data_IF_716047334398
#
_entry.id   IF_716047334398
#
_cell.length_a   1.000
_cell.length_b   1.000
_cell.length_c   1.000
_cell.angle_alpha   90.00
_cell.angle_beta   90.00
_cell.angle_gamma   90.00
#
_symmetry.space_group_name_H-M   'P 1'
#
loop_
_entity.id
_entity.type
_entity.pdbx_description
1 polymer ?
#
# COMPACT_ATOMS: atom_id res chain seq x y z
N UNK A 1 16.48 0.52 32.19
CA UNK A 1 16.70 1.22 30.72
C UNK A 1 16.20 -0.49 29.51
N UNK A 2 15.61 -0.99 30.13
CA UNK A 2 15.48 -1.96 29.58
C UNK A 2 13.60 -2.00 28.60
N UNK A 3 13.19 -1.11 29.13
CA UNK A 3 11.65 -0.89 28.32
C UNK A 3 11.54 -0.48 26.70
N UNK A 4 12.51 0.27 26.48
CA UNK A 4 12.96 0.01 25.19
C UNK A 4 13.03 -1.30 24.25
N UNK A 5 14.47 -2.03 24.67
CA UNK A 5 14.75 -3.42 24.51
C UNK A 5 13.89 -4.34 24.45
N UNK A 6 13.15 -4.51 25.84
CA UNK A 6 11.73 -5.43 25.98
C UNK A 6 10.53 -5.15 24.90
N UNK A 7 10.11 -4.20 24.56
CA UNK A 7 9.36 -3.66 23.58
C UNK A 7 9.87 -4.25 22.04
N UNK A 8 10.74 -3.85 21.60
CA UNK A 8 11.40 -4.51 20.54
C UNK A 8 11.78 -6.04 20.48
N UNK A 9 11.88 -6.76 21.67
CA UNK A 9 11.84 -8.06 21.64
C UNK A 9 10.52 -8.43 21.61
N UNK A 10 9.68 -8.08 22.03
CA UNK A 10 8.19 -8.39 21.89
C UNK A 10 7.48 -8.31 20.46
N UNK A 11 8.13 -7.13 19.76
CA UNK A 11 7.41 -6.73 18.32
C UNK A 11 8.33 -7.91 17.91
N UNK A 12 9.60 -8.03 17.81
CA UNK A 12 10.39 -9.33 16.77
C UNK A 12 9.77 -10.68 17.02
N UNK A 13 9.38 -10.93 18.42
CA UNK A 13 8.55 -12.12 18.88
C UNK A 13 7.52 -12.44 18.26
N UNK A 14 6.58 -11.32 17.70
CA UNK A 14 5.40 -11.23 17.33
C UNK A 14 5.43 -11.68 15.78
N UNK A 15 6.51 -10.65 15.27
CA UNK A 15 6.34 -10.84 13.77
C UNK A 15 7.24 -12.50 13.58
N UNK A 16 7.86 -13.11 14.13
CA UNK A 16 8.11 -13.83 14.15
C UNK A 16 7.31 -14.84 14.17
N UNK A 17 6.56 -14.99 14.99
CA UNK A 17 5.41 -15.95 15.14
C UNK A 17 4.50 -16.04 14.27
N UNK A 18 4.20 -14.27 13.16
CA UNK A 18 3.53 -14.32 12.47
C UNK A 18 4.06 -14.99 11.08
N UNK A 19 5.71 -14.77 10.90
CA UNK A 19 6.24 -15.56 9.50
C UNK A 19 6.34 -17.34 9.60
N UNK A 20 5.95 -17.54 10.89
CA UNK A 20 5.99 -18.97 11.11
C UNK A 20 5.11 -19.54 10.60
N UNK A 21 4.01 -18.79 9.81
CA UNK A 21 3.12 -19.46 9.29
C UNK A 21 3.37 -19.72 8.01
N UNK A 22 4.76 -19.20 7.50
CA UNK A 22 4.91 -19.92 6.23
C UNK A 22 5.89 -20.34 6.32
N UNK A 23 6.01 -21.65 5.85
CA UNK A 23 7.05 -23.13 5.73
C UNK A 23 7.84 -22.93 5.16
N UNK A 24 8.14 -21.93 3.84
CA UNK A 24 9.25 -21.43 3.81
C UNK A 24 10.65 -21.04 4.12
N UNK A 25 9.82 -19.76 5.05
CA UNK A 25 10.71 -18.75 5.75
C UNK A 25 11.44 -20.05 7.24
N UNK A 26 10.08 -20.83 7.67
CA UNK A 26 10.99 -21.84 8.64
C UNK A 26 11.87 -23.11 8.19
N UNK A 27 12.08 -23.23 7.19
CA UNK A 27 13.22 -24.24 6.22
C UNK A 27 14.53 -23.32 6.14
N UNK A 28 14.22 -21.89 5.96
CA UNK A 28 15.25 -20.84 5.90
C UNK A 28 16.17 -20.63 7.15
N UNK A 29 15.16 -20.37 8.25
CA UNK A 29 15.59 -20.60 9.49
C UNK A 29 16.46 -21.77 10.37
N UNK A 30 15.82 -22.77 9.50
CA UNK A 30 16.31 -24.00 10.12
C UNK A 30 18.04 -23.96 9.74
N UNK A 31 17.97 -23.76 8.49
CA UNK A 31 19.58 -23.98 7.31
C UNK A 31 19.95 -22.46 7.98
N UNK A 32 19.79 -21.25 7.79
CA UNK A 32 20.42 -20.15 8.46
C UNK A 32 20.83 -20.15 9.65
N UNK A 33 19.97 -20.43 10.40
CA UNK A 33 20.32 -20.05 12.46
C UNK A 33 19.74 -18.53 12.24
N UNK A 34 19.40 -17.87 11.16
CA UNK A 34 19.20 -15.97 11.84
C UNK A 34 17.56 -16.36 11.86
N UNK A 35 17.19 -15.66 12.48
CA UNK A 35 15.18 -15.69 13.25
C UNK A 35 14.75 -14.88 11.86
N UNK A 36 13.61 -15.56 11.36
CA UNK A 36 13.04 -14.91 10.21
C UNK A 36 12.81 -13.37 10.51
N UNK A 37 12.12 -13.14 12.24
CA UNK A 37 12.11 -11.93 12.10
C UNK A 37 12.79 -11.22 11.76
N UNK A 38 14.23 -11.16 11.47
CA UNK A 38 15.53 -10.17 11.30
C UNK A 38 15.72 -10.58 9.86
N UNK A 39 15.59 -11.12 9.01
CA UNK A 39 15.59 -11.44 7.72
C UNK A 39 14.52 -10.39 7.33
N UNK A 40 13.28 -10.73 7.70
CA UNK A 40 11.91 -9.52 6.82
C UNK A 40 12.53 -7.88 7.81
N UNK A 41 13.39 -7.97 8.57
CA UNK A 41 13.24 -6.55 8.59
C UNK A 41 14.57 -6.00 7.52
N UNK A 42 15.38 -7.00 7.65
CA UNK A 42 16.61 -6.77 6.55
C UNK A 42 16.03 -6.22 5.32
N UNK A 43 14.83 -7.55 4.96
CA UNK A 43 14.39 -7.36 3.26
C UNK A 43 13.88 -5.48 3.09
N UNK A 44 13.04 -5.08 4.09
CA UNK A 44 12.27 -4.11 4.15
C UNK A 44 13.19 -3.24 4.47
N UNK A 45 14.05 -3.17 4.77
CA UNK A 45 15.38 -1.84 5.38
C UNK A 45 16.25 -1.67 3.97
N UNK A 46 16.58 -3.12 3.66
CA UNK A 46 17.18 -2.79 2.29
C UNK A 46 16.46 -2.21 0.84
N UNK A 47 14.68 -2.29 0.86
CA UNK A 47 14.48 -2.12 -0.39
C UNK A 47 13.87 -0.62 0.13
N UNK A 48 13.09 -0.38 1.03
CA UNK A 48 13.66 0.91 1.40
C UNK A 48 15.25 1.81 1.29
N UNK A 49 16.09 1.42 1.56
CA UNK A 49 17.72 1.51 1.12
C UNK A 49 17.93 1.94 -0.28
N UNK A 50 17.25 0.85 -1.09
CA UNK A 50 17.37 0.97 -2.55
C UNK A 50 16.05 1.85 -3.31
N UNK A 51 15.30 2.24 -2.63
CA UNK A 51 14.00 3.42 -2.69
C UNK A 51 15.15 4.57 -2.79
N UNK A 52 15.50 5.24 -1.64
CA UNK A 52 16.44 5.92 -1.11
C UNK A 52 17.78 6.56 -1.93
N UNK A 53 17.87 5.69 -2.45
CA UNK A 53 19.00 5.50 -3.48
C UNK A 53 19.00 5.31 -5.04
N UNK A 54 17.67 5.46 -5.09
CA UNK A 54 17.04 5.71 -6.21
C UNK A 54 17.60 4.15 -7.24
N UNK A 55 18.02 3.15 -6.55
CA UNK A 55 18.43 1.89 -7.06
C UNK A 55 16.92 1.22 -7.69
N UNK A 56 16.59 1.56 -8.95
CA UNK A 56 15.49 0.99 -9.25
C UNK A 56 13.87 1.13 -8.82
N UNK A 57 14.17 2.98 -8.20
CA UNK A 57 12.65 3.32 -7.86
C UNK A 57 11.47 2.97 -7.91
N UNK A 58 11.46 3.80 -9.81
CA UNK A 58 9.88 3.56 -10.59
C UNK A 58 9.65 1.79 -10.28
N UNK A 59 10.56 0.56 -10.65
CA UNK A 59 9.75 -0.47 -10.21
C UNK A 59 9.37 -1.02 -8.58
N UNK A 60 10.53 -0.54 -7.99
CA UNK A 60 9.89 -0.90 -6.99
C UNK A 60 8.90 0.07 -6.28
N UNK A 61 8.74 1.20 -6.49
CA UNK A 61 7.26 2.00 -6.20
C UNK A 61 6.48 1.13 -6.32
N UNK A 62 6.19 0.89 -7.90
CA UNK A 62 4.96 0.08 -8.51
C UNK A 62 4.43 -1.02 -7.63
N UNK A 63 5.78 -1.77 -7.88
CA UNK A 63 5.77 -2.90 -6.69
C UNK A 63 4.78 -2.91 -5.22
N UNK A 64 5.33 -1.87 -4.73
CA UNK A 64 3.95 -1.64 -3.42
C UNK A 64 3.04 -1.59 -3.99
N UNK A 65 2.88 -0.08 -4.51
CA UNK A 65 1.35 0.38 -5.51
C UNK A 65 0.62 -0.50 -6.31
N UNK A 66 1.10 -2.09 -6.40
CA UNK A 66 0.36 -2.49 -7.22
C UNK A 66 0.32 -4.35 -6.14
N UNK A 67 1.03 -4.68 -5.30
CA UNK A 67 1.05 -5.81 -5.23
C UNK A 67 0.26 -5.85 -3.49
N UNK A 68 0.35 -4.80 -2.71
CA UNK A 68 -0.12 -4.66 -1.29
C UNK A 68 -1.56 -4.27 -1.65
N UNK A 69 -2.04 -3.50 -2.45
CA UNK A 69 -3.35 -3.11 -2.45
C UNK A 69 -3.76 -4.29 -3.52
N UNK A 70 -3.43 -4.99 -4.20
CA UNK A 70 -3.81 -6.25 -4.53
C UNK A 70 -3.87 -7.39 -3.87
N UNK A 71 -2.92 -7.43 -2.73
CA UNK A 71 -3.37 -8.84 -2.22
C UNK A 71 -4.64 -8.37 -1.24
N UNK A 72 -4.97 -7.49 -1.03
CA UNK A 72 -6.16 -6.96 -0.35
C UNK A 72 -7.67 -7.12 -0.93
N UNK A 73 -7.19 -6.41 -2.25
CA UNK A 73 -8.68 -6.56 -3.38
C UNK A 73 -8.66 -7.90 -3.43
N UNK A 74 -7.73 -8.84 -3.43
CA UNK A 74 -8.37 -10.51 -3.42
C UNK A 74 -8.61 -10.61 -2.33
N UNK A 75 -8.19 -10.03 -0.96
CA UNK A 75 -8.65 -11.05 0.15
C UNK A 75 -10.56 -10.41 0.29
N UNK A 76 -10.42 -8.91 -0.07
CA UNK A 76 -11.94 -8.53 -0.26
C UNK A 76 -12.97 -8.93 -1.05
N UNK A 77 -12.36 -9.62 -2.31
CA UNK A 77 -13.19 -10.28 -3.60
C UNK A 77 -13.58 -11.64 -2.48
N UNK A 78 -12.89 -11.99 -1.91
CA UNK A 78 -13.78 -13.22 -1.19
C UNK A 78 -14.32 -13.13 0.08
N UNK A 79 -14.61 -12.55 0.63
CA UNK A 79 -14.60 -11.26 2.13
C UNK A 79 -16.52 -11.50 2.08
N UNK A 80 -17.70 -11.17 2.65
CA UNK A 80 -18.91 -10.81 2.47
C UNK A 80 -19.06 -9.75 2.54
N UNK A 81 -17.84 -8.38 2.78
CA UNK A 81 -18.41 -7.01 3.40
C UNK A 81 -18.02 -6.10 1.91
N UNK A 82 -19.31 -5.91 1.79
CA UNK A 82 -19.37 -4.66 0.74
C UNK A 82 -18.31 -3.44 1.35
N UNK A 83 -17.78 -3.34 2.04
CA UNK A 83 -17.06 -1.92 2.47
C UNK A 83 -15.90 -1.78 1.93
N UNK A 84 -15.19 -3.13 2.40
CA UNK A 84 -13.94 -3.44 1.90
C UNK A 84 -13.48 -2.71 0.40
N UNK A 85 -14.87 -3.74 -0.54
CA UNK A 85 -14.71 -3.74 -2.02
C UNK A 85 -14.74 -2.14 -2.63
N UNK A 86 -15.79 -1.32 -1.48
CA UNK A 86 -15.91 0.68 -2.02
C UNK A 86 -13.89 1.14 -1.66
N UNK A 87 -13.68 0.62 -0.34
CA UNK A 87 -12.19 1.02 -0.10
C UNK A 87 -11.20 0.79 -1.19
N UNK A 88 -11.05 -0.45 -1.65
CA UNK A 88 -10.23 -1.22 -2.60
C UNK A 88 -10.08 -0.56 -4.39
N UNK A 89 -11.71 -0.09 -4.91
CA UNK A 89 -12.30 0.54 -5.33
C UNK A 89 -11.64 2.03 -5.65
N UNK A 90 -11.99 2.51 -4.78
CA UNK A 90 -11.52 4.16 -4.48
C UNK A 90 -10.02 4.13 -4.67
N UNK A 91 -9.22 3.21 -4.03
CA UNK A 91 -7.76 3.13 -4.24
C UNK A 91 -7.18 2.89 -5.57
N UNK A 92 -7.95 2.11 -6.35
CA UNK A 92 -7.77 2.05 -7.72
C UNK A 92 -7.86 3.25 -8.77
N UNK A 93 -8.91 3.79 -8.47
CA UNK A 93 -9.67 5.14 -9.03
C UNK A 93 -8.70 6.19 -8.87
N UNK A 94 -8.10 6.28 -7.29
CA UNK A 94 -7.34 7.08 -7.09
C UNK A 94 -5.88 7.21 -7.46
N UNK A 95 -5.21 6.14 -7.76
CA UNK A 95 -3.88 5.62 -8.19
C UNK A 95 -3.53 5.28 -9.78
N UNK A 96 -4.74 5.28 -10.26
CA UNK A 96 -4.38 5.47 -11.97
C UNK A 96 -4.82 6.80 -12.46
N UNK A 97 -5.29 8.12 -11.37
CA UNK A 97 -5.51 9.00 -11.59
C UNK A 97 -4.32 9.78 -11.92
N UNK A 98 -3.50 9.70 -10.43
CA UNK A 98 -2.03 10.05 -10.03
C UNK A 98 -0.89 9.67 -11.19
N UNK A 99 -1.16 8.34 -11.66
CA UNK A 99 -0.55 7.57 -12.81
C UNK A 99 -0.67 7.94 -13.69
N UNK A 100 -1.36 8.21 -14.46
CA UNK A 100 -1.85 9.12 -15.46
C UNK A 100 -1.28 10.52 -15.35
N UNK A 101 -1.31 11.34 -14.61
CA UNK A 101 -0.92 12.80 -14.15
C UNK A 101 0.81 12.78 -14.35
N UNK A 102 1.41 11.57 -13.55
CA UNK A 102 2.80 11.29 -13.57
C UNK A 102 2.82 11.10 -14.66
N UNK A 103 2.56 9.93 -15.32
CA UNK A 103 3.49 9.64 -16.72
C UNK A 103 3.23 10.78 -17.92
N UNK A 104 2.12 12.00 -17.63
CA UNK A 104 2.47 13.11 -18.35
C UNK A 104 3.03 14.44 -17.90
N UNK A 105 3.97 14.14 -17.08
CA UNK A 105 5.13 15.27 -16.42
C UNK A 105 6.37 14.84 -16.13
N UNK A 106 6.84 15.10 -17.14
CA UNK A 106 8.43 14.27 -17.38
C UNK A 106 9.53 15.35 -16.25
N UNK A 107 9.04 16.30 -16.15
CA UNK A 107 10.35 17.11 -15.04
C UNK A 107 10.04 16.47 -13.62
N UNK A 108 9.25 15.54 -13.44
CA UNK A 108 9.24 14.80 -12.20
C UNK A 108 10.45 13.71 -11.63
N UNK A 109 11.19 13.72 -12.69
CA UNK A 109 12.34 13.08 -12.30
C UNK A 109 13.88 13.83 -11.95
N UNK A 110 13.77 15.04 -12.05
CA UNK A 110 14.53 16.15 -11.61
C UNK A 110 14.45 16.26 -10.04
N UNK A 111 13.13 15.68 -9.64
CA UNK A 111 13.15 16.00 -8.18
C UNK A 111 13.89 15.27 -7.37
N UNK A 112 14.40 15.95 -6.28
CA UNK A 112 15.77 14.53 -5.79
C UNK A 112 14.36 13.99 -4.35
N UNK A 113 14.71 12.63 -4.43
CA UNK A 113 14.05 11.62 -3.70
C UNK A 113 12.31 11.59 -4.04
N UNK A 114 12.09 11.99 -5.36
CA UNK A 114 11.07 11.97 -5.94
C UNK A 114 10.32 10.63 -5.65
N UNK A 115 11.30 9.46 -5.89
CA UNK A 115 10.53 7.66 -5.90
C UNK A 115 10.23 7.84 -4.27
N UNK A 116 11.17 8.28 -3.23
CA UNK A 116 10.84 7.66 -1.93
C UNK A 116 9.72 8.74 -1.24
N UNK A 117 9.29 9.98 -1.52
CA UNK A 117 8.01 10.15 -2.24
C UNK A 117 6.62 9.69 -2.75
N UNK A 118 7.00 9.26 -3.60
CA UNK A 118 5.88 8.36 -4.58
C UNK A 118 5.96 7.24 -3.48
N UNK A 119 6.91 5.97 -3.27
CA UNK A 119 6.59 5.32 -2.64
C UNK A 119 5.84 5.75 -0.96
N UNK A 120 6.30 6.88 0.07
CA UNK A 120 5.34 6.89 1.05
C UNK A 120 3.55 7.26 0.90
N UNK A 121 3.73 8.10 -0.09
CA UNK A 121 2.41 8.42 -0.90
C UNK A 121 1.27 7.06 -1.28
N UNK A 122 2.31 6.16 -1.72
CA UNK A 122 1.65 4.94 -2.39
C UNK A 122 1.13 4.02 -0.84
N UNK A 123 2.04 3.93 -0.09
CA UNK A 123 2.03 3.39 1.27
C UNK A 123 0.77 3.83 1.79
N UNK A 124 1.35 5.09 1.94
CA UNK A 124 -0.22 5.84 2.64
C UNK A 124 -1.90 5.99 1.76
N UNK A 125 -1.69 5.70 0.68
CA UNK A 125 -3.00 5.37 0.33
C UNK A 125 -3.62 4.11 0.03
N UNK A 126 -2.41 3.13 0.17
CA UNK A 126 -2.52 1.70 0.02
C UNK A 126 -3.00 0.96 2.03
N UNK A 127 -2.86 1.35 2.63
CA UNK A 127 -2.61 1.44 4.00
C UNK A 127 -4.09 1.58 4.82
N UNK A 128 -5.14 0.21 4.86
CA UNK A 128 -6.28 0.59 5.73
C UNK A 128 -6.34 1.52 6.73
N UNK A 129 -5.31 1.29 7.74
CA UNK A 129 -5.23 2.01 8.81
C UNK A 129 -5.34 3.89 8.42
N UNK A 130 -5.03 4.64 7.16
CA UNK A 130 -4.39 5.79 7.05
C UNK A 130 -5.98 6.15 6.27
N UNK A 131 -6.29 5.23 5.61
CA UNK A 131 -7.69 5.79 4.43
C UNK A 131 -7.40 6.72 3.87
N UNK A 132 -6.39 6.88 3.15
CA UNK A 132 -5.50 8.19 2.26
C UNK A 132 -6.36 8.02 0.86
N UNK A 133 -6.74 7.43 -0.19
CA UNK A 133 -7.32 6.80 -1.11
C UNK A 133 -9.17 7.50 -1.08
N UNK A 134 -9.32 7.37 0.56
CA UNK A 134 -10.55 7.52 0.32
C UNK A 134 -10.70 9.18 1.13
N UNK A 135 -9.82 9.90 1.66
CA UNK A 135 -9.72 10.96 2.00
C UNK A 135 -9.19 11.93 0.92
N UNK A 136 -8.68 11.54 -0.15
CA UNK A 136 -8.15 12.09 -1.68
C UNK A 136 -9.84 12.19 -2.42
N UNK A 137 -10.15 11.49 -2.05
CA UNK A 137 -11.68 10.87 -3.35
C UNK A 137 -12.85 12.11 -2.83
N UNK A 138 -12.86 12.02 -1.59
CA UNK A 138 -13.79 12.86 -1.01
C UNK A 138 -13.62 14.07 -0.95
N UNK A 139 -12.40 14.34 -0.87
CA UNK A 139 -11.63 15.88 -0.97
C UNK A 139 -11.43 16.51 -2.49
N UNK A 140 -11.07 15.52 -3.35
CA UNK A 140 -10.57 16.33 -4.65
C UNK A 140 -11.12 15.58 -5.17
N UNK A 141 -11.59 14.29 -5.52
CA UNK A 141 -11.94 13.66 -6.95
C UNK A 141 -13.53 13.77 -7.07
N UNK A 142 -14.34 13.81 -5.63
CA UNK A 142 -15.70 13.71 -5.70
C UNK A 142 -16.44 15.09 -6.04
N UNK A 143 -15.94 16.48 -5.18
CA UNK A 143 -15.99 17.63 -6.27
C UNK A 143 -15.82 17.63 -7.61
N UNK A 144 -14.83 17.10 -7.73
CA UNK A 144 -14.89 17.27 -9.65
C UNK A 144 -15.37 16.46 -10.60
N UNK A 145 -15.66 15.38 -10.08
CA UNK A 145 -16.49 14.32 -10.68
C UNK A 145 -17.94 14.34 -10.78
N UNK A 146 -18.61 14.70 -9.21
CA UNK A 146 -19.75 14.95 -8.58
C UNK A 146 -20.89 15.30 -9.88
N UNK A 147 -20.66 16.13 -10.30
CA UNK A 147 -21.29 17.20 -11.76
C UNK A 147 -21.53 15.96 -12.73
N UNK A 148 -20.45 14.76 -12.74
CA UNK A 148 -20.89 14.52 -14.20
C UNK A 148 -21.42 12.60 -14.00
N UNK A 149 -21.53 12.57 -12.76
CA UNK A 149 -22.04 10.94 -12.45
C UNK A 149 -23.39 11.23 -10.96
N UNK A 150 -23.94 12.31 -10.87
CA UNK A 150 -25.03 12.76 -9.99
C UNK A 150 -26.30 13.11 -10.78
N UNK A 151 -25.77 12.55 -12.26
CA UNK A 151 -27.17 12.76 -13.14
C UNK A 151 -27.70 11.22 -13.68
N UNK A 152 -28.07 10.24 -13.43
CA UNK A 152 -28.69 9.44 -14.07
C UNK A 152 -29.88 8.72 -12.72
N UNK A 153 -30.59 9.22 -11.94
CA UNK A 153 -31.96 8.28 -11.64
C UNK A 153 -33.46 9.25 -12.32
N UNK A 154 -33.61 8.45 -13.31
CA UNK A 154 -35.08 9.01 -13.88
C UNK A 154 -36.13 8.15 -12.64
N UNK A 155 -36.23 8.95 -11.70
CA UNK A 155 -37.29 8.14 -10.96
C UNK A 155 -38.94 8.07 -12.12
N UNK A 156 -38.97 6.35 -11.87
CA UNK A 156 -40.43 6.25 -12.59
C UNK A 156 -41.03 6.75 -12.10
N UNK A 157 -41.69 7.60 -12.40
CA UNK A 157 -43.37 8.04 -11.94
C UNK A 157 -44.06 6.73 -12.70
N UNK A 158 -44.54 5.88 -11.67
CA UNK A 158 -45.23 4.57 -11.37
C UNK A 158 -46.59 5.84 -11.06
N UNK A 159 -47.61 6.09 -12.61
CA UNK A 159 -48.89 6.39 -12.14
C UNK A 159 -49.82 5.25 -12.32
#
# INVERSE_FOLDING_TARGET
MSSAQDKVQNMIGQLDNELAKYPALDQLEKTTNVPKAYAAIGLVALYFFLILFNLGGQLLTNIAGFIIPGYYSLEALFSASKADDTQWLTYWVVFSFFTVIESLISVVYWFPFYFTFKFVFLLWLSLPMFRGAEFIFRSFMQPMLSRYFTKSSPVSKDE
#
